data_IF_105049330416
#
_entry.id   IF_105049330416
#
_cell.length_a   1.000
_cell.length_b   1.000
_cell.length_c   1.000
_cell.angle_alpha   90.00
_cell.angle_beta   90.00
_cell.angle_gamma   90.00
#
_symmetry.space_group_name_H-M   'P 1'
#
loop_
_entity.id
_entity.type
_entity.pdbx_description
1 polymer ?
#
# COMPACT_ATOMS: atom_id res chain seq x y z
N UNK A 1 -22.59 36.95 20.00
CA UNK A 1 -23.14 36.99 18.39
C UNK A 1 -22.33 36.04 17.96
N UNK A 2 -21.25 36.32 17.31
CA UNK A 2 -20.18 35.14 16.95
C UNK A 2 -19.56 33.73 17.52
N UNK A 3 -20.02 33.95 18.60
CA UNK A 3 -19.67 32.41 19.42
C UNK A 3 -20.82 31.82 19.45
N UNK A 4 -22.22 32.27 19.44
CA UNK A 4 -23.37 32.04 19.10
C UNK A 4 -24.08 31.51 18.31
N UNK A 5 -23.26 31.90 16.54
CA UNK A 5 -23.51 31.72 15.40
C UNK A 5 -21.85 30.16 15.67
N UNK A 6 -21.04 30.52 16.11
CA UNK A 6 -19.98 29.32 16.24
C UNK A 6 -20.96 27.86 16.42
N UNK A 7 -21.75 28.30 18.23
CA UNK A 7 -21.97 27.20 18.39
C UNK A 7 -23.15 26.56 17.67
N UNK A 8 -24.17 27.46 17.30
CA UNK A 8 -25.05 26.61 16.03
C UNK A 8 -24.59 25.75 14.69
N UNK A 9 -23.52 26.75 14.35
CA UNK A 9 -22.41 26.20 13.29
C UNK A 9 -22.44 24.89 13.84
N UNK A 10 -21.60 24.65 14.82
CA UNK A 10 -21.27 23.04 15.20
C UNK A 10 -22.15 22.17 15.75
N UNK A 11 -23.27 22.55 16.33
CA UNK A 11 -24.42 22.25 16.78
C UNK A 11 -25.14 21.04 15.23
N UNK A 12 -25.44 21.87 14.14
CA UNK A 12 -25.73 21.86 12.87
C UNK A 12 -24.79 20.87 12.22
N UNK A 13 -23.64 20.30 12.69
CA UNK A 13 -21.87 19.89 12.23
C UNK A 13 -22.70 18.47 12.66
N UNK A 14 -22.88 18.38 14.54
CA UNK A 14 -23.06 17.81 15.11
C UNK A 14 -24.45 16.64 14.89
N UNK A 15 -25.57 16.97 14.69
CA UNK A 15 -26.98 16.35 14.55
C UNK A 15 -27.07 17.02 12.81
N UNK A 16 -26.77 16.16 12.05
CA UNK A 16 -27.04 16.19 10.70
C UNK A 16 -28.20 16.25 9.85
N UNK A 17 -29.11 15.27 10.44
CA UNK A 17 -30.64 15.09 10.16
C UNK A 17 -31.28 16.15 11.13
N UNK A 18 -30.99 17.33 12.17
CA UNK A 18 -31.76 18.65 11.85
C UNK A 18 -31.54 19.36 10.90
N UNK A 19 -33.11 20.37 10.82
CA UNK A 19 -32.88 21.43 9.78
C UNK A 19 -32.05 22.24 9.50
N UNK A 20 -31.35 22.47 10.41
CA UNK A 20 -29.81 23.68 9.96
C UNK A 20 -28.81 22.20 9.64
N UNK A 21 -28.42 21.34 10.39
CA UNK A 21 -27.66 20.34 9.31
C UNK A 21 -27.71 19.60 8.06
N UNK A 22 -29.32 19.50 7.49
CA UNK A 22 -29.75 19.45 6.67
C UNK A 22 -29.49 20.96 5.88
N UNK A 23 -29.79 21.80 6.17
CA UNK A 23 -29.56 23.07 5.62
C UNK A 23 -28.12 23.32 4.94
N UNK A 24 -27.39 23.19 6.31
CA UNK A 24 -25.16 23.14 6.42
C UNK A 24 -25.00 22.08 5.20
N UNK A 25 -25.34 21.11 5.20
CA UNK A 25 -25.17 20.18 4.26
C UNK A 25 -25.12 20.66 2.44
N UNK A 26 -26.38 21.10 2.82
CA UNK A 26 -27.14 20.91 1.18
C UNK A 26 -26.05 22.90 0.64
N UNK A 27 -25.74 23.21 1.66
CA UNK A 27 -25.30 24.03 1.01
C UNK A 27 -23.22 24.17 0.71
N UNK A 28 -22.67 23.05 1.90
CA UNK A 28 -21.42 22.74 2.07
C UNK A 28 -21.14 21.85 0.56
N UNK A 29 -22.29 21.09 -0.02
CA UNK A 29 -21.70 19.97 -0.84
C UNK A 29 -20.83 20.79 -1.81
N UNK A 30 -21.51 21.49 -2.28
CA UNK A 30 -21.01 22.19 -3.40
C UNK A 30 -19.60 22.61 -3.55
N UNK A 31 -19.01 23.19 -2.31
CA UNK A 31 -18.02 23.54 -1.43
C UNK A 31 -16.98 22.35 -1.54
N UNK A 32 -17.17 21.29 -0.68
CA UNK A 32 -16.59 19.99 -0.48
C UNK A 32 -16.49 19.60 -1.66
N UNK A 33 -17.16 19.33 -2.71
CA UNK A 33 -16.92 18.67 -4.17
C UNK A 33 -15.77 19.40 -4.87
N UNK A 34 -16.11 20.67 -4.92
CA UNK A 34 -15.08 21.75 -5.54
C UNK A 34 -13.44 21.33 -4.98
N UNK A 35 -13.72 21.30 -3.71
CA UNK A 35 -12.30 20.94 -2.76
C UNK A 35 -12.00 19.50 -3.20
N UNK A 36 -12.45 18.84 -3.48
CA UNK A 36 -12.33 17.13 -3.75
C UNK A 36 -11.95 16.91 -4.64
N UNK A 37 -12.43 18.61 -5.63
CA UNK A 37 -11.95 17.96 -7.26
C UNK A 37 -10.44 18.75 -7.39
N UNK A 38 -10.23 19.99 -6.65
CA UNK A 38 -9.23 20.84 -6.64
C UNK A 38 -7.77 19.48 -5.92
N UNK A 39 -8.27 19.25 -5.07
CA UNK A 39 -7.43 17.98 -4.40
C UNK A 39 -6.88 16.64 -5.33
N UNK A 40 -7.64 16.29 -6.33
CA UNK A 40 -7.29 15.47 -6.91
C UNK A 40 -6.33 15.82 -8.13
N UNK A 41 -7.19 17.07 -8.93
CA UNK A 41 -6.47 17.68 -9.98
C UNK A 41 -5.13 17.95 -9.05
N UNK A 42 -4.58 18.73 -8.20
CA UNK A 42 -3.35 18.68 -7.80
C UNK A 42 -2.62 17.78 -6.92
N UNK A 43 -3.31 16.37 -6.91
CA UNK A 43 -2.32 15.21 -6.94
C UNK A 43 -2.21 14.45 -8.22
N UNK A 44 -2.74 14.53 -9.39
CA UNK A 44 -2.78 14.12 -10.82
C UNK A 44 -1.54 15.21 -11.35
N UNK A 45 -1.79 16.51 -11.18
CA UNK A 45 -0.89 17.53 -11.43
C UNK A 45 0.80 16.99 -10.99
N UNK A 46 0.81 16.30 -9.68
CA UNK A 46 1.78 16.02 -9.01
C UNK A 46 2.25 14.97 -9.51
N UNK A 47 1.47 14.09 -9.73
CA UNK A 47 1.61 12.43 -10.49
C UNK A 47 2.47 13.10 -11.92
N UNK A 48 1.72 13.61 -12.34
CA UNK A 48 2.11 14.05 -14.04
C UNK A 48 3.38 15.20 -14.39
N UNK A 49 3.60 15.55 -13.40
CA UNK A 49 4.81 16.46 -13.07
C UNK A 49 6.13 15.20 -12.61
N UNK A 50 6.21 14.03 -12.40
CA UNK A 50 6.52 13.26 -11.25
C UNK A 50 7.09 11.66 -12.72
N UNK A 51 5.92 11.77 -13.14
CA UNK A 51 6.33 10.79 -14.40
C UNK A 51 7.73 11.19 -15.17
N UNK A 52 8.07 12.19 -15.51
CA UNK A 52 9.33 13.07 -16.32
C UNK A 52 10.19 13.78 -16.02
N UNK A 53 10.62 12.93 -14.73
CA UNK A 53 12.10 13.12 -14.36
C UNK A 53 12.77 11.98 -13.64
N UNK A 54 12.76 10.89 -14.49
CA UNK A 54 13.92 9.97 -13.77
C UNK A 54 15.50 10.02 -14.00
N UNK A 55 15.57 11.54 -14.44
CA UNK A 55 16.74 12.12 -14.54
C UNK A 55 17.35 13.35 -13.63
N UNK A 56 18.08 13.05 -12.76
CA UNK A 56 18.80 14.43 -11.85
C UNK A 56 17.69 15.08 -11.08
N UNK A 57 17.83 14.56 -9.42
CA UNK A 57 19.24 15.54 -8.52
C UNK A 57 19.00 14.95 -7.67
N UNK A 58 20.23 14.56 -6.43
CA UNK A 58 19.77 14.49 -5.15
C UNK A 58 19.82 15.91 -4.71
N UNK A 59 18.78 16.27 -3.92
CA UNK A 59 18.81 17.82 -3.04
C UNK A 59 18.67 16.67 -1.88
N UNK A 60 19.38 17.23 -0.40
CA UNK A 60 19.34 16.60 0.55
C UNK A 60 18.01 17.24 1.63
N UNK A 61 18.03 16.25 2.24
CA UNK A 61 16.93 16.55 3.60
C UNK A 61 15.68 16.89 3.37
N UNK A 62 14.67 16.14 2.76
CA UNK A 62 13.21 16.52 3.13
C UNK A 62 12.77 15.26 3.91
N UNK A 63 12.90 15.08 5.39
CA UNK A 63 12.86 13.90 6.14
C UNK A 63 11.04 13.99 5.98
N UNK A 64 10.58 13.50 5.26
CA UNK A 64 8.86 13.05 5.23
C UNK A 64 8.99 11.15 5.45
N UNK A 65 8.37 10.88 6.84
CA UNK A 65 8.92 9.41 7.51
C UNK A 65 7.79 8.68 6.70
N UNK A 66 8.26 8.02 5.73
CA UNK A 66 7.79 6.68 4.87
C UNK A 66 8.69 6.13 4.56
N UNK A 67 9.69 5.68 5.83
CA UNK A 67 10.61 4.57 5.69
C UNK A 67 10.68 3.72 6.68
N UNK A 68 8.93 2.39 6.04
CA UNK A 68 9.25 1.51 6.60
C UNK A 68 9.09 0.43 5.51
N UNK A 69 7.57 0.71 4.74
CA UNK A 69 7.17 -0.36 3.69
C UNK A 69 8.15 -0.26 2.35
N UNK A 70 8.69 0.61 2.05
CA UNK A 70 9.04 0.87 0.57
C UNK A 70 10.58 0.42 0.82
N UNK A 71 11.22 0.84 2.02
CA UNK A 71 12.55 0.28 2.11
C UNK A 71 12.44 -1.02 2.63
N UNK A 72 11.54 -1.70 3.31
CA UNK A 72 11.65 -3.02 3.53
C UNK A 72 11.17 -3.74 2.20
N UNK A 73 10.65 -3.27 1.50
CA UNK A 73 10.40 -3.66 -0.09
C UNK A 73 11.57 -3.94 -0.46
N UNK A 74 12.18 -2.93 -0.74
CA UNK A 74 13.63 -2.56 -2.03
C UNK A 74 14.61 -3.95 -1.06
N UNK A 75 13.99 -3.53 0.18
CA UNK A 75 15.34 -4.27 0.88
C UNK A 75 15.23 -5.85 0.40
N UNK A 76 13.96 -6.50 0.74
CA UNK A 76 13.31 -8.18 0.18
C UNK A 76 13.11 -8.38 -1.25
N UNK A 77 13.59 -7.21 -1.64
CA UNK A 77 14.09 -7.43 -3.28
C UNK A 77 15.52 -7.73 -3.47
N UNK A 78 16.22 -6.78 -3.00
CA UNK A 78 18.07 -7.07 -2.90
C UNK A 78 18.02 -8.61 -2.48
N UNK A 79 17.11 -8.69 -1.07
CA UNK A 79 17.34 -10.66 -0.60
C UNK A 79 17.03 -11.88 -1.82
N UNK A 80 15.78 -11.29 -2.44
CA UNK A 80 15.24 -12.41 -3.30
C UNK A 80 16.52 -12.40 -4.42
N UNK A 81 16.82 -11.15 -5.24
CA UNK A 81 17.44 -11.56 -6.49
C UNK A 81 19.26 -11.99 -5.70
N UNK A 82 19.01 -12.43 -4.95
CA UNK A 82 20.55 -13.34 -3.98
C UNK A 82 20.15 -15.03 -4.98
N UNK A 83 18.94 -15.38 -5.05
CA UNK A 83 18.50 -16.35 -4.73
C UNK A 83 18.62 -16.73 -6.37
N UNK A 84 19.51 -18.15 -6.87
CA UNK A 84 19.54 -18.33 -8.00
C UNK A 84 18.07 -19.27 -9.19
N UNK A 85 17.39 -19.33 -8.21
CA UNK A 85 16.14 -20.47 -8.85
C UNK A 85 15.20 -19.35 -8.94
N UNK A 86 14.96 -18.72 -10.01
CA UNK A 86 13.72 -17.93 -9.89
C UNK A 86 12.40 -18.29 -9.47
N UNK A 87 12.29 -19.68 -10.03
CA UNK A 87 10.43 -20.60 -9.65
C UNK A 87 10.66 -21.06 -8.19
N UNK A 88 11.96 -20.67 -7.31
CA UNK A 88 11.95 -20.62 -5.83
C UNK A 88 11.33 -19.32 -5.40
N UNK A 89 11.28 -18.42 -5.79
CA UNK A 89 11.27 -16.67 -5.51
C UNK A 89 9.91 -16.25 -5.58
N UNK A 90 9.35 -17.19 -6.42
CA UNK A 90 7.49 -17.08 -7.24
C UNK A 90 6.96 -17.98 -6.17
N UNK A 91 7.75 -18.95 -6.20
CA UNK A 91 6.69 -19.56 -4.60
C UNK A 91 6.72 -19.03 -3.21
N UNK A 92 8.22 -18.41 -3.04
CA UNK A 92 7.88 -17.69 -1.87
C UNK A 92 6.96 -16.67 -1.61
N UNK A 93 7.48 -15.51 -2.88
CA UNK A 93 6.50 -14.11 -3.41
C UNK A 93 4.47 -15.10 -2.96
N UNK A 94 4.58 -15.52 -3.77
CA UNK A 94 3.17 -16.53 -3.41
C UNK A 94 2.52 -16.65 -2.27
N UNK A 95 3.59 -17.58 -1.71
CA UNK A 95 3.50 -17.84 0.06
C UNK A 95 3.42 -16.20 0.63
N UNK A 96 4.05 -15.20 0.37
CA UNK A 96 3.63 -13.81 0.84
C UNK A 96 2.98 -13.40 0.85
N UNK A 97 1.88 -13.15 -0.06
CA UNK A 97 1.01 -12.83 -0.65
C UNK A 97 -0.39 -13.46 0.21
N UNK A 98 0.06 -15.01 0.71
CA UNK A 98 -0.91 -15.23 1.63
C UNK A 98 -1.69 -16.31 0.70
N UNK A 99 -1.23 -16.93 -0.84
CA UNK A 99 -1.92 -17.83 -1.29
C UNK A 99 -1.77 -19.07 -0.74
N UNK A 100 -2.94 -19.67 -0.68
CA UNK A 100 -2.33 -21.18 -0.31
C UNK A 100 -1.57 -22.06 -0.95
N UNK A 101 -0.58 -22.82 -0.13
CA UNK A 101 0.41 -23.57 -0.87
C UNK A 101 -0.51 -24.97 -1.17
N UNK A 102 -1.77 -25.06 -1.00
CA UNK A 102 -2.34 -26.22 -1.43
C UNK A 102 -3.82 -25.89 -1.36
N UNK A 103 -4.30 -25.65 -3.00
CA UNK A 103 -6.06 -25.62 -2.56
C UNK A 103 -6.78 -26.62 -4.08
N UNK A 104 -7.72 -27.17 -3.83
CA UNK A 104 -8.30 -27.73 -4.81
C UNK A 104 -9.62 -26.71 -5.32
N UNK A 105 -9.90 -25.47 -4.50
CA UNK A 105 -11.29 -24.70 -4.64
C UNK A 105 -10.37 -23.37 -5.70
N UNK A 106 -9.02 -22.82 -5.23
CA UNK A 106 -8.60 -21.77 -4.96
C UNK A 106 -7.57 -21.82 -5.61
N UNK A 107 -6.87 -21.03 -6.62
CA UNK A 107 -5.30 -20.96 -7.48
C UNK A 107 -4.72 -21.40 -5.74
N UNK A 108 -3.77 -22.26 -6.20
CA UNK A 108 -2.84 -22.68 -5.19
C UNK A 108 -1.61 -22.00 -5.28
N UNK A 109 -0.36 -22.37 -5.08
CA UNK A 109 1.02 -22.28 -5.51
C UNK A 109 1.31 -23.29 -5.99
N UNK A 110 1.25 -24.30 -5.92
CA UNK A 110 1.30 -25.42 -6.53
C UNK A 110 0.83 -25.76 -8.25
N UNK A 111 -0.64 -25.01 -8.44
CA UNK A 111 -1.06 -24.79 -9.64
C UNK A 111 -0.57 -23.45 -10.49
N UNK A 112 -0.41 -22.90 -9.79
CA UNK A 112 0.10 -21.84 -10.46
C UNK A 112 1.88 -21.97 -11.37
N UNK A 113 2.06 -22.88 -10.22
CA UNK A 113 3.96 -23.16 -10.59
C UNK A 113 3.76 -24.42 -11.84
N UNK A 114 2.86 -24.94 -11.44
CA UNK A 114 2.26 -26.21 -12.16
C UNK A 114 3.31 -27.64 -11.76
N UNK A 115 3.69 -27.18 -10.73
CA UNK A 115 4.37 -28.35 -9.64
C UNK A 115 3.48 -29.25 -8.52
N UNK A 116 3.73 -30.18 -7.55
CA UNK A 116 3.14 -30.71 -6.86
C UNK A 116 3.52 -29.77 -5.85
N UNK A 117 1.58 -30.13 -5.08
CA UNK A 117 1.64 -28.92 -3.65
C UNK A 117 3.10 -29.63 -2.63
N UNK A 118 3.56 -30.63 -2.35
CA UNK A 118 5.15 -31.11 -1.92
C UNK A 118 6.20 -30.50 -2.07
N UNK A 119 6.38 -30.06 -3.91
CA UNK A 119 7.55 -29.70 -4.52
C UNK A 119 7.35 -27.78 -3.93
N UNK A 120 5.92 -27.60 -3.84
CA UNK A 120 5.97 -26.16 -3.58
C UNK A 120 5.98 -25.77 -2.36
N UNK A 121 5.80 -26.48 -1.41
CA UNK A 121 6.38 -26.67 0.02
C UNK A 121 7.84 -27.02 0.22
N UNK A 122 8.40 -27.91 -0.46
CA UNK A 122 9.71 -27.72 -0.33
C UNK A 122 10.56 -26.47 -0.89
N UNK A 123 10.71 -25.99 -2.18
CA UNK A 123 10.69 -24.45 -2.49
C UNK A 123 10.79 -23.32 -1.40
N UNK A 124 9.72 -23.09 -0.75
CA UNK A 124 9.14 -22.03 0.01
C UNK A 124 10.04 -22.48 1.38
N UNK A 125 10.39 -23.74 2.12
CA UNK A 125 10.99 -24.27 2.68
C UNK A 125 12.46 -23.77 2.48
N UNK A 126 13.05 -24.55 1.53
CA UNK A 126 14.53 -23.83 1.19
C UNK A 126 14.59 -22.35 0.98
N UNK A 127 13.81 -21.53 0.23
CA UNK A 127 13.85 -20.22 0.04
C UNK A 127 14.04 -19.50 1.37
N UNK A 128 12.93 -19.62 2.46
CA UNK A 128 13.58 -19.33 3.52
C UNK A 128 14.23 -19.46 4.53
N UNK A 129 15.52 -20.89 5.00
CA UNK A 129 16.42 -21.34 4.64
C UNK A 129 17.80 -20.66 4.24
N UNK A 130 17.66 -20.36 2.63
CA UNK A 130 18.61 -19.33 1.90
C UNK A 130 18.28 -18.05 2.30
N UNK A 131 17.00 -17.23 2.37
CA UNK A 131 17.05 -15.83 2.84
C UNK A 131 17.74 -15.99 4.65
N UNK A 132 17.38 -16.60 5.20
CA UNK A 132 17.87 -16.69 6.68
C UNK A 132 19.52 -16.93 6.85
N UNK A 133 20.19 -17.31 5.64
CA UNK A 133 21.20 -17.60 5.71
C UNK A 133 22.02 -16.16 5.07
N UNK A 134 21.11 -15.34 4.64
CA UNK A 134 21.51 -14.17 3.81
C UNK A 134 22.01 -13.16 4.80
N UNK A 135 20.86 -12.91 5.33
CA UNK A 135 20.79 -12.16 6.12
C UNK A 135 21.45 -12.26 7.69
N UNK A 136 22.38 -13.31 7.66
CA UNK A 136 23.31 -13.51 8.78
C UNK A 136 22.70 -13.91 10.10
N UNK A 137 20.81 -14.41 10.13
CA UNK A 137 20.42 -14.81 11.09
C UNK A 137 20.89 -16.51 11.44
N UNK A 138 22.54 -16.38 11.92
CA UNK A 138 22.85 -17.62 12.56
C UNK A 138 22.16 -17.82 14.11
N UNK A 139 21.77 -19.00 14.35
CA UNK A 139 21.65 -19.06 15.32
C UNK A 139 22.38 -19.29 16.54
#
# INVERSE_FOLDING_TARGET
>A
MIEEVHHQLIEAVLKPTSADGIGMRTAFVARIKLRAADAIRREQLHSERYVYSEDEEQRPNGHRALGTDDEERSHVESVLKRISDPRKVLAFRLHMEGVPRNSTKVESIASALGVSAKTAETWVKETEEEIRTILGAKS
#
